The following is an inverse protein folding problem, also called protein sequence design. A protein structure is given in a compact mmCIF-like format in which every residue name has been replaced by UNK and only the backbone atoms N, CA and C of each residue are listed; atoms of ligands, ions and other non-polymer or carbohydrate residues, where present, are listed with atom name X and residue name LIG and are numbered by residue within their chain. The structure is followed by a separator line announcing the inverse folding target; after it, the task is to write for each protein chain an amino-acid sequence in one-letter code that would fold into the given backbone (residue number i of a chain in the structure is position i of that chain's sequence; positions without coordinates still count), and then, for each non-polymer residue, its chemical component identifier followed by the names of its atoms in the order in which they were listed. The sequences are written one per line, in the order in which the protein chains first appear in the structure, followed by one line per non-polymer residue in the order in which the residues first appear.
data_IF_650918301943
#
_entry.id   IF_650918301943
#
_cell.length_a   1.000
_cell.length_b   1.000
_cell.length_c   1.000
_cell.angle_alpha   90.00
_cell.angle_beta   90.00
_cell.angle_gamma   90.00
#
_symmetry.space_group_name_H-M   'P 1'
#
loop_
_entity.id
_entity.type
_entity.pdbx_description
1 polymer ?
#
# COMPACT_ATOMS: atom_id res chain seq x y z
N UNK A 1 -5.43 8.72 1.77
CA UNK A 1 -3.89 8.28 2.80
C UNK A 1 -2.95 8.43 1.90
N UNK A 2 -1.71 8.21 2.84
CA UNK A 2 -0.30 9.16 1.98
C UNK A 2 0.00 9.10 1.28
N UNK A 3 0.25 7.56 1.08
CA UNK A 3 0.22 6.91 -0.77
C UNK A 3 -0.58 6.88 -1.64
N UNK A 4 -1.81 8.13 -1.35
CA UNK A 4 -2.69 8.18 -2.36
C UNK A 4 -3.37 9.32 -3.10
N UNK A 5 -3.11 9.58 -4.44
CA UNK A 5 -3.47 10.94 -4.64
C UNK A 5 -4.78 11.15 -4.42
N UNK A 6 -4.94 12.59 -3.97
CA UNK A 6 -6.14 13.87 -3.88
C UNK A 6 -6.09 14.86 -4.75
N UNK A 7 -7.45 15.57 -5.19
CA UNK A 7 -7.23 15.98 -6.11
C UNK A 7 -6.47 17.76 -5.85
N UNK A 8 -5.92 17.99 -4.36
CA UNK A 8 -5.13 18.82 -3.99
C UNK A 8 -3.65 18.12 -3.20
N UNK A 9 -3.72 17.27 -2.71
CA UNK A 9 -2.56 16.71 -2.34
C UNK A 9 -2.03 15.27 -3.53
N UNK A 10 -0.95 15.58 -4.16
CA UNK A 10 -0.32 14.25 -5.09
C UNK A 10 0.11 13.25 -3.97
N UNK A 11 -0.12 11.95 -3.96
CA UNK A 11 0.38 10.68 -3.43
C UNK A 11 2.00 10.81 -3.19
N UNK A 12 2.29 10.85 -1.83
CA UNK A 12 3.89 10.57 -1.89
C UNK A 12 4.38 9.29 -1.39
N UNK A 13 5.67 9.48 -1.76
CA UNK A 13 6.35 8.15 -1.41
C UNK A 13 6.57 6.90 -0.39
N UNK A 14 6.19 5.73 -0.72
CA UNK A 14 6.49 5.21 0.76
C UNK A 14 7.70 5.48 1.94
N UNK A 15 8.63 5.59 1.44
CA UNK A 15 10.03 6.45 2.38
C UNK A 15 8.99 7.46 3.25
N UNK A 16 8.80 8.15 2.23
CA UNK A 16 7.68 9.68 2.65
C UNK A 16 7.10 9.24 3.69
N UNK A 17 5.99 8.36 3.56
CA UNK A 17 5.14 7.76 4.46
C UNK A 17 5.86 7.20 5.61
N UNK A 18 6.58 6.61 5.48
CA UNK A 18 7.47 5.46 7.04
C UNK A 18 7.44 6.66 7.68
N UNK A 19 9.03 7.50 7.36
CA UNK A 19 9.28 8.77 7.86
C UNK A 19 8.21 9.72 8.46
N UNK A 20 6.94 9.88 7.85
CA UNK A 20 6.20 10.16 8.75
C UNK A 20 5.33 9.22 9.36
N UNK A 21 4.71 8.60 9.71
CA UNK A 21 4.49 7.01 10.48
C UNK A 21 5.39 7.48 11.68
N UNK A 22 6.87 7.18 11.31
CA UNK A 22 7.77 7.26 12.28
C UNK A 22 7.77 8.91 13.39
N UNK A 23 7.80 9.94 12.38
CA UNK A 23 7.84 10.78 13.48
C UNK A 23 6.06 10.96 14.55
N UNK A 24 5.21 10.62 14.00
CA UNK A 24 3.81 10.52 14.88
C UNK A 24 3.82 9.24 15.48
N UNK A 25 4.81 8.71 15.67
CA UNK A 25 4.80 7.33 17.03
C UNK A 25 4.62 7.92 18.23
N UNK A 26 3.68 7.09 18.90
CA UNK A 26 4.17 7.61 20.35
C UNK A 26 2.49 8.73 20.77
N UNK A 27 1.89 9.36 19.91
CA UNK A 27 1.18 10.41 19.65
C UNK A 27 0.13 9.97 18.78
N UNK A 28 -0.20 9.64 17.56
CA UNK A 28 -1.24 9.26 16.62
C UNK A 28 -1.28 7.57 16.47
N UNK A 29 -0.13 6.66 16.03
CA UNK A 29 0.34 5.47 16.01
C UNK A 29 0.91 5.21 17.39
N UNK A 30 0.41 4.13 17.36
CA UNK A 30 1.24 3.10 19.05
C UNK A 30 2.72 2.86 18.25
N UNK A 31 3.65 2.83 19.47
CA UNK A 31 5.30 2.79 19.07
C UNK A 31 5.46 1.48 18.91
N UNK A 32 5.05 0.60 19.29
CA UNK A 32 5.48 -1.22 19.41
C UNK A 32 4.89 -1.30 17.36
N UNK A 33 3.75 -0.73 17.02
CA UNK A 33 3.23 -1.33 15.97
C UNK A 33 4.36 -0.16 14.95
N UNK A 34 4.65 1.05 15.39
CA UNK A 34 5.37 1.29 14.13
C UNK A 34 6.55 0.77 14.38
N UNK A 35 7.24 0.45 15.30
CA UNK A 35 8.60 -0.14 15.27
C UNK A 35 9.00 -1.51 14.60
N UNK A 36 7.18 -2.54 14.66
CA UNK A 36 7.10 -3.74 13.73
C UNK A 36 6.64 -3.29 12.42
N UNK A 37 6.24 -2.19 12.14
CA UNK A 37 6.17 -1.81 10.54
C UNK A 37 7.46 -1.35 9.88
N UNK A 38 7.93 -1.01 10.26
CA UNK A 38 9.38 0.04 10.26
C UNK A 38 10.58 -1.37 10.28
N UNK A 39 10.23 -2.29 11.33
CA UNK A 39 11.48 -3.83 10.63
C UNK A 39 10.89 -4.52 9.50
N UNK A 40 9.91 -4.26 9.04
CA UNK A 40 9.27 -5.19 8.00
C UNK A 40 10.36 -4.43 6.52
N UNK A 41 11.14 -4.74 5.77
CA UNK A 41 11.33 -5.03 3.88
C UNK A 41 10.59 -4.17 3.38
N UNK A 42 11.05 -2.95 2.64
CA UNK A 42 10.74 -2.09 1.81
C UNK A 42 9.74 -2.92 0.78
N UNK A 43 10.09 -3.68 0.28
CA UNK A 43 10.16 -4.53 -1.08
C UNK A 43 8.83 -5.51 -0.72
N UNK A 44 8.53 -5.61 0.56
CA UNK A 44 7.03 -6.53 0.98
C UNK A 44 6.21 -5.36 0.80
N UNK A 45 5.68 -4.69 0.71
CA UNK A 45 4.78 -3.85 0.21
C UNK A 45 4.26 -3.75 -1.11
N UNK A 46 5.55 -3.47 -2.01
CA UNK A 46 5.73 -3.58 -3.63
C UNK A 46 5.00 -5.06 -4.34
N UNK A 47 5.77 -5.94 -3.55
CA UNK A 47 5.69 -7.02 -3.97
C UNK A 47 4.17 -7.95 -3.49
N UNK A 48 3.63 -7.38 -2.70
CA UNK A 48 2.23 -7.84 -2.08
C UNK A 48 1.19 -6.76 -3.06
N UNK A 49 1.41 -5.39 -3.08
CA UNK A 49 0.57 -4.60 -4.11
C UNK A 49 0.68 -5.19 -5.64
N UNK A 50 1.80 -5.68 -6.05
CA UNK A 50 2.16 -6.26 -7.63
C UNK A 50 1.00 -7.86 -7.12
N UNK A 51 1.48 -8.62 -6.25
CA UNK A 51 0.67 -9.63 -6.16
C UNK A 51 -0.86 -9.44 -6.10
N UNK A 52 -1.54 -8.96 -5.29
CA UNK A 52 -3.07 -8.02 -5.24
C UNK A 52 -3.22 -8.22 -6.67
N UNK A 53 -2.79 -6.88 -7.39
CA UNK A 53 -2.86 -6.66 -8.54
C UNK A 53 -3.21 -7.58 -9.65
N UNK A 54 -1.97 -8.66 -10.00
CA UNK A 54 -2.09 -10.00 -10.20
C UNK A 54 -3.42 -10.78 -10.37
N UNK A 55 -3.55 -11.46 -9.22
CA UNK A 55 -4.44 -11.59 -8.59
C UNK A 55 -6.22 -11.12 -8.94
N UNK A 56 -6.33 -9.98 -8.90
CA UNK A 56 -7.64 -9.19 -9.49
C UNK A 56 -7.30 -8.95 -11.01
N UNK A 57 -6.16 -9.11 -12.05
CA UNK A 57 -6.24 -9.13 -13.26
C UNK A 57 -6.65 -10.31 -13.76
N UNK A 58 -6.10 -12.00 -13.11
CA UNK A 58 -6.35 -12.49 -14.10
C UNK A 58 -7.87 -12.98 -13.09
N UNK A 59 -8.56 -12.74 -12.75
CA UNK A 59 -10.14 -13.12 -12.51
C UNK A 59 -10.47 -11.60 -13.13
N UNK A 60 -10.68 -10.62 -13.48
CA UNK A 60 -10.77 -10.09 -14.21
C UNK A 60 -11.08 -10.46 -15.88
N UNK A 61 -9.82 -11.06 -15.97
CA UNK A 61 -9.82 -11.60 -17.56
C UNK A 61 -10.16 -12.71 -17.51
N UNK A 62 -10.33 -13.78 -16.85
CA UNK A 62 -11.29 -15.03 -16.58
C UNK A 62 -12.86 -14.59 -16.63
N UNK A 63 -13.58 -13.26 -15.71
CA UNK A 63 -14.52 -13.17 -16.05
C UNK A 63 -15.04 -12.38 -17.37
N UNK A 64 -14.49 -12.06 -18.02
CA UNK A 64 -14.63 -10.78 -19.26
C UNK A 64 -14.66 -12.22 -20.77
N UNK A 65 -13.89 -13.44 -20.44
CA UNK A 65 -13.94 -14.62 -21.36
C UNK A 65 -14.83 -15.57 -21.26
N UNK A 66 -15.73 -15.21 -19.85
CA UNK A 66 -17.61 -16.08 -20.46
C UNK A 66 -18.42 -15.52 -20.83
N UNK A 67 -18.21 -14.16 -20.40
CA UNK A 67 -19.08 -13.05 -21.07
C UNK A 67 -19.72 -12.85 -22.81
N UNK A 68 -18.64 -13.62 -23.22
CA UNK A 68 -18.47 -13.74 -25.42
C UNK A 68 -19.16 -14.81 -25.81
N UNK A 69 -19.89 -15.41 -24.89
CA UNK A 69 -20.90 -16.69 -25.48
C UNK A 69 -22.38 -16.59 -25.33
#
# INVERSE_FOLDING_TARGET
AITSDRPYRPAQTLTAAREEIQRWAGRQFDPEVVKMFLSMPENIWDDLRKEINSRVYRFALTAAAKSSV
#
